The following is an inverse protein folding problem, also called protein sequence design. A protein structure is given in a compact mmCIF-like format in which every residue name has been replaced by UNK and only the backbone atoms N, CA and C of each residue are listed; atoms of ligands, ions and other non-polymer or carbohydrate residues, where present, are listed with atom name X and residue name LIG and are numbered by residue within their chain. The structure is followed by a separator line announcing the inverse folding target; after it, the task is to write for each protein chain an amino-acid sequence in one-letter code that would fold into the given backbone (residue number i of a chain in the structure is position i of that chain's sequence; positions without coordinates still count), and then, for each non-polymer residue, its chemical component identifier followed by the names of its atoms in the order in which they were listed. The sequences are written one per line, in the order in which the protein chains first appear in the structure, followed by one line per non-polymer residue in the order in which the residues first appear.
data_IF_197146285597
#
_entry.id   IF_197146285597
#
_cell.length_a   1.000
_cell.length_b   1.000
_cell.length_c   1.000
_cell.angle_alpha   90.00
_cell.angle_beta   90.00
_cell.angle_gamma   90.00
#
_symmetry.space_group_name_H-M   'P 1'
#
loop_
_entity.id
_entity.type
_entity.pdbx_description
1 polymer ?
#
# COMPACT_ATOMS: atom_id res chain seq x y z
N UNK A 1 12.79 -8.18 5.65
CA UNK A 1 11.48 -8.18 6.98
C UNK A 1 10.87 -6.89 6.95
N UNK A 2 11.20 -5.44 6.38
CA UNK A 2 10.16 -4.72 5.98
C UNK A 2 9.93 -4.34 4.72
N UNK A 3 10.94 -4.78 3.88
CA UNK A 3 10.64 -5.10 2.01
C UNK A 3 9.87 -6.02 2.13
N UNK A 4 9.31 -6.86 2.34
CA UNK A 4 8.65 -8.07 2.04
C UNK A 4 6.89 -7.58 2.40
N UNK A 5 6.82 -6.47 3.38
CA UNK A 5 5.17 -5.97 3.73
C UNK A 5 4.91 -5.11 2.75
N UNK A 6 3.91 -5.44 2.31
CA UNK A 6 2.77 -4.60 1.46
C UNK A 6 1.81 -3.68 1.34
N UNK A 7 0.89 -3.82 2.45
CA UNK A 7 0.20 -3.20 3.21
C UNK A 7 -0.24 -3.75 4.68
N UNK A 8 -0.27 -2.83 5.33
CA UNK A 8 -0.91 -2.92 7.13
C UNK A 8 -2.42 -2.47 6.80
N UNK A 9 -3.63 -3.00 7.49
CA UNK A 9 -4.59 -2.54 7.48
C UNK A 9 -5.24 -2.47 8.83
N UNK A 10 -6.40 -1.70 9.87
CA UNK A 10 -6.85 -1.74 10.74
C UNK A 10 -8.03 -2.85 10.57
N UNK A 11 -8.43 -3.52 11.03
CA UNK A 11 -9.43 -4.76 11.34
C UNK A 11 -10.35 -4.27 12.03
N UNK A 12 -11.42 -3.67 11.44
CA UNK A 12 -12.25 -3.20 12.20
C UNK A 12 -13.08 -3.63 13.85
N UNK A 13 -13.42 -2.49 14.03
CA UNK A 13 -13.52 -2.77 15.68
C UNK A 13 -13.15 -4.05 16.62
N UNK A 14 -11.55 -4.06 16.25
CA UNK A 14 -10.98 -5.00 16.66
C UNK A 14 -9.70 -3.82 16.79
N UNK A 15 -8.72 -4.09 18.42
CA UNK A 15 -7.54 -3.19 18.21
C UNK A 15 -6.56 -3.72 17.73
N UNK A 16 -6.78 -4.39 16.27
CA UNK A 16 -5.77 -5.21 15.67
C UNK A 16 -5.44 -4.50 14.39
N UNK A 17 -4.06 -4.66 13.93
CA UNK A 17 -3.83 -4.71 12.17
C UNK A 17 -3.60 -5.85 11.81
N UNK A 18 -4.03 -6.09 10.12
CA UNK A 18 -3.49 -7.37 9.65
C UNK A 18 -2.48 -6.87 8.99
N UNK A 19 -0.97 -7.55 8.72
CA UNK A 19 -0.07 -7.12 7.68
C UNK A 19 0.00 -8.07 7.01
N UNK A 20 -0.34 -7.60 5.49
CA UNK A 20 -0.36 -8.41 4.62
C UNK A 20 1.24 -8.45 3.69
N UNK A 21 1.80 -9.77 3.60
CA UNK A 21 3.55 -9.57 3.29
C UNK A 21 3.27 -10.40 2.10
N UNK A 22 4.35 -11.14 1.77
CA UNK A 22 4.99 -11.83 0.50
C UNK A 22 3.98 -13.53 0.76
N UNK A 23 4.72 -13.76 1.84
CA UNK A 23 4.24 -15.01 2.54
C UNK A 23 2.87 -15.26 3.05
N UNK A 24 1.83 -13.98 2.83
CA UNK A 24 1.10 -14.37 3.74
C UNK A 24 0.74 -13.10 4.36
N UNK A 25 -0.61 -13.49 5.31
CA UNK A 25 -0.91 -12.42 6.69
C UNK A 25 -0.69 -12.56 7.76
N UNK A 26 -0.71 -11.17 8.41
CA UNK A 26 -0.10 -11.60 10.08
C UNK A 26 -1.51 -10.61 10.89
N UNK A 27 -1.19 -10.96 12.24
CA UNK A 27 -1.97 -9.93 13.15
C UNK A 27 -1.14 -9.38 14.55
N UNK A 28 -1.53 -8.27 14.80
CA UNK A 28 -1.00 -7.59 15.78
C UNK A 28 -2.00 -6.62 16.20
N UNK A 29 -1.59 -6.60 17.90
CA UNK A 29 -2.31 -5.85 18.37
C UNK A 29 -1.70 -4.64 18.32
N UNK A 30 -2.33 -3.12 17.52
CA UNK A 30 -1.86 -1.90 17.72
C UNK A 30 -2.89 -1.26 17.02
N UNK A 31 -2.61 0.23 17.23
CA UNK A 31 -3.47 1.35 16.55
C UNK A 31 -2.54 1.75 15.06
N UNK A 32 -3.28 1.68 14.22
CA UNK A 32 -2.27 2.48 12.45
C UNK A 32 -1.24 3.51 12.99
N UNK A 33 -1.62 4.84 13.82
CA UNK A 33 -1.37 5.56 13.89
C UNK A 33 0.31 5.65 14.73
N UNK A 34 0.30 4.96 15.84
CA UNK A 34 1.64 4.75 16.04
C UNK A 34 2.57 3.74 15.26
N UNK A 35 2.19 3.02 14.14
CA UNK A 35 2.30 2.10 13.58
C UNK A 35 3.05 3.02 12.12
N UNK A 36 2.13 4.40 11.87
CA UNK A 36 2.68 5.09 10.54
C UNK A 36 4.09 5.57 11.16
N UNK A 37 4.24 6.25 12.46
CA UNK A 37 5.50 6.94 13.13
C UNK A 37 6.11 5.79 13.27
N UNK A 38 6.47 4.44 13.48
CA UNK A 38 7.69 3.73 13.47
C UNK A 38 7.89 3.21 12.05
N UNK A 39 7.14 2.91 11.06
CA UNK A 39 7.42 2.66 10.07
C UNK A 39 8.02 3.45 8.75
N UNK A 40 7.59 5.07 9.38
CA UNK A 40 8.05 5.85 8.56
C UNK A 40 9.56 5.96 7.62
N UNK A 41 9.94 6.60 6.94
CA UNK A 41 9.24 6.95 5.41
C UNK A 41 8.42 5.40 4.98
N UNK A 42 8.87 4.17 4.85
CA UNK A 42 8.52 3.24 4.31
C UNK A 42 7.28 2.78 4.22
N UNK A 43 6.18 2.92 5.22
CA UNK A 43 5.07 2.70 4.94
C UNK A 43 4.22 4.23 4.70
N UNK A 44 3.30 4.16 3.47
CA UNK A 44 2.65 5.56 3.13
C UNK A 44 1.21 5.44 4.21
N UNK A 45 0.64 5.83 3.87
CA UNK A 45 -0.74 6.23 4.89
C UNK A 45 -1.56 6.55 3.42
N UNK A 46 -2.88 5.57 2.88
CA UNK A 46 -2.97 5.81 1.79
C UNK A 46 -4.82 5.63 1.94
N UNK A 47 -5.23 5.40 3.40
CA UNK A 47 -6.75 5.96 3.96
C UNK A 47 -6.51 5.90 5.44
N UNK A 48 -7.26 6.43 5.99
CA UNK A 48 -7.44 6.16 7.56
C UNK A 48 -7.26 5.07 7.91
N UNK A 49 -7.49 3.94 7.50
CA UNK A 49 -6.79 2.39 8.10
C UNK A 49 -6.11 1.78 7.40
N UNK A 50 -5.40 2.56 6.16
CA UNK A 50 -4.39 1.28 5.71
C UNK A 50 -2.63 2.04 5.90
N UNK A 51 -2.20 1.59 6.07
CA UNK A 51 -0.48 2.01 5.22
C UNK A 51 -0.11 1.06 4.49
N UNK A 52 0.88 1.43 2.84
CA UNK A 52 1.27 0.66 2.25
C UNK A 52 2.67 1.13 1.85
N UNK A 53 3.33 0.01 1.55
CA UNK A 53 5.01 0.22 1.18
C UNK A 53 4.33 0.55 -0.37
N UNK A 54 4.60 1.75 -0.91
CA UNK A 54 4.76 2.04 -2.45
C UNK A 54 5.61 1.17 -3.46
N UNK A 55 6.81 1.36 -2.71
CA UNK A 55 7.97 0.72 -3.63
C UNK A 55 7.78 -0.98 -4.24
N UNK A 56 6.69 -1.26 -3.49
CA UNK A 56 6.21 -3.05 -3.80
C UNK A 56 5.19 -2.80 -4.56
N UNK A 57 4.41 -1.89 -5.18
CA UNK A 57 3.35 -1.48 -6.04
C UNK A 57 3.65 -1.75 -7.55
N UNK A 58 3.30 -3.27 -8.22
CA UNK A 58 3.70 -3.48 -9.70
C UNK A 58 2.93 -2.98 -10.48
N UNK A 59 1.53 -2.18 -10.16
CA UNK A 59 0.59 -1.82 -10.93
C UNK A 59 -0.70 -1.13 -10.78
N UNK A 60 -1.05 0.05 -10.65
CA UNK A 60 -1.82 0.78 -10.68
C UNK A 60 -3.01 1.40 -11.44
N UNK A 61 -4.45 1.01 -11.13
CA UNK A 61 -5.67 1.05 -11.64
C UNK A 61 -5.98 3.05 -11.00
N UNK A 62 -5.81 3.81 -11.27
CA UNK A 62 -5.85 5.59 -11.36
C UNK A 62 -7.50 5.47 -11.16
N UNK A 63 -7.88 5.10 -11.91
CA UNK A 63 -9.46 5.22 -12.09
C UNK A 63 -10.25 4.58 -10.93
N UNK A 64 -9.95 2.87 -10.71
CA UNK A 64 -10.40 3.13 -9.32
C UNK A 64 -9.99 2.56 -8.31
N UNK A 65 -8.71 3.51 -8.04
CA UNK A 65 -8.21 3.79 -7.17
C UNK A 65 -7.47 2.57 -6.40
N UNK A 66 -6.52 2.04 -7.29
CA UNK A 66 -6.31 0.28 -6.35
C UNK A 66 -4.46 0.13 -6.89
N UNK A 67 -4.05 -0.07 -6.19
CA UNK A 67 -2.21 -0.75 -5.97
C UNK A 67 -2.37 -1.78 -5.90
N UNK A 68 -1.75 -2.96 -6.67
CA UNK A 68 -1.30 -4.02 -6.65
C UNK A 68 -0.33 -4.48 -6.63
N UNK A 69 0.14 -5.24 -5.59
CA UNK A 69 1.51 -5.55 -5.58
C UNK A 69 1.63 -7.48 -6.13
N UNK A 70 0.55 -7.82 -6.61
CA UNK A 70 0.77 -9.32 -7.51
C UNK A 70 -1.20 -9.53 -8.18
N UNK A 71 -0.90 -10.12 -9.01
CA UNK A 71 -2.81 -10.43 -9.56
C UNK A 71 -3.76 -10.79 -8.01
N UNK A 72 -3.18 -10.99 -7.13
CA UNK A 72 -4.31 -11.15 -6.06
C UNK A 72 -4.30 -10.57 -4.86
N UNK A 73 -2.92 -9.86 -4.55
CA UNK A 73 -3.15 -8.88 -3.59
C UNK A 73 -3.10 -7.57 -3.82
N UNK A 74 -3.99 -6.34 -3.79
CA UNK A 74 -4.40 -5.37 -4.04
C UNK A 74 -4.81 -4.55 -2.19
N UNK A 75 -4.49 -3.43 -2.65
CA UNK A 75 -5.33 -2.54 -1.84
C UNK A 75 -5.78 -1.43 -2.09
N UNK A 76 -6.72 -0.04 -1.72
CA UNK A 76 -7.14 0.59 -2.47
C UNK A 76 -6.33 2.14 -1.35
N UNK A 77 -6.73 3.26 -2.35
CA UNK A 77 -6.14 4.62 -1.95
C UNK A 77 -7.66 5.83 -1.13
N UNK A 78 -7.46 6.41 -0.68
CA UNK A 78 -8.34 7.76 -0.82
C UNK A 78 -8.24 8.51 -2.01
N UNK A 79 -9.44 9.29 -2.54
CA UNK A 79 -9.46 10.29 -3.38
C UNK A 79 -8.29 10.93 -3.47
N UNK A 80 -8.49 12.04 -1.86
CA UNK A 80 -7.64 13.40 -1.62
C UNK A 80 -6.27 12.72 -1.42
N UNK A 81 -5.86 11.63 -1.46
CA UNK A 81 -4.74 11.31 -2.08
C UNK A 81 -4.08 10.64 -3.44
N UNK A 82 -4.84 10.86 -4.27
CA UNK A 82 -4.63 10.42 -5.91
C UNK A 82 -3.37 11.59 -6.06
N UNK A 83 -2.98 12.97 -5.84
CA UNK A 83 -1.90 13.49 -6.08
C UNK A 83 -0.68 13.09 -5.56
N UNK A 84 -0.94 12.78 -4.45
CA UNK A 84 0.18 12.58 -3.72
C UNK A 84 1.11 10.78 -3.85
N UNK A 85 -0.25 9.80 -4.25
CA UNK A 85 0.31 8.86 -4.89
C UNK A 85 0.98 8.87 -6.32
N UNK A 86 0.24 9.31 -6.80
CA UNK A 86 1.09 9.89 -8.25
C UNK A 86 2.17 10.34 -8.24
N UNK A 87 2.85 11.32 -7.38
CA UNK A 87 3.54 12.04 -7.37
C UNK A 87 5.17 11.14 -6.94
N UNK A 88 4.59 10.04 -5.57
CA UNK A 88 5.48 9.37 -5.25
C UNK A 88 6.25 8.14 -6.12
N UNK A 89 4.83 7.34 -6.80
CA UNK A 89 5.27 6.61 -7.87
C UNK A 89 5.33 7.37 -9.15
N UNK A 90 5.67 7.84 -9.25
CA UNK A 90 6.58 9.14 -10.65
C UNK A 90 5.09 8.73 -11.77
N UNK A 91 4.06 8.68 -11.57
CA UNK A 91 3.09 8.51 -12.32
C UNK A 91 2.52 9.69 -13.28
N UNK A 92 3.69 10.76 -13.82
CA UNK A 92 3.77 11.61 -14.99
C UNK A 92 3.04 11.24 -16.18
N UNK A 93 1.48 11.18 -16.32
CA UNK A 93 1.33 11.27 -17.48
C UNK A 93 0.99 10.33 -18.33
N UNK A 94 0.36 9.02 -19.32
CA UNK A 94 -1.50 8.74 -19.16
C UNK A 94 -1.82 7.55 -19.63
N UNK A 95 -0.84 6.63 -19.83
CA UNK A 95 -0.94 5.62 -20.81
C UNK A 95 -0.17 4.71 -20.55
N UNK A 96 -0.24 3.43 -20.44
CA UNK A 96 1.08 1.66 -19.98
C UNK A 96 2.10 2.25 -18.61
N UNK A 97 1.66 2.13 -17.27
CA UNK A 97 2.39 1.44 -17.03
C UNK A 97 2.66 -0.43 -17.05
N UNK A 98 3.60 -0.80 -17.91
CA UNK A 98 3.99 -2.40 -18.25
C UNK A 98 5.26 -1.68 -17.15
N UNK A 99 5.05 -3.48 -16.41
CA UNK A 99 5.82 -3.43 -15.36
C UNK A 99 7.29 -3.48 -16.02
N UNK A 100 7.89 -3.83 -14.48
CA UNK A 100 9.52 -4.47 -15.26
C UNK A 100 9.44 -5.81 -16.78
N UNK A 101 9.44 -5.47 -17.99
CA UNK A 101 9.57 -6.65 -18.77
C UNK A 101 11.31 -7.33 -18.26
N UNK A 102 11.08 -8.02 -17.75
CA UNK A 102 12.16 -9.13 -17.30
C UNK A 102 12.80 -9.54 -18.28
N UNK A 103 14.01 -9.14 -17.93
CA UNK A 103 15.37 -9.97 -19.02
C UNK A 103 15.77 -10.75 -18.58
#
# INVERSE_FOLDING_TARGET
MLSDIYYIETIKSTHYCEIVYKNGVGKIRADITPLQEEFAPYLFRTKASTLVNLDLVEKVDTKNRILYFNDSIYCTYAQRLSPEVKKRLRLYNYRSYRGREDE
#
